data_IF_755286641666
#
_entry.id   IF_755286641666
#
_cell.length_a   1.000
_cell.length_b   1.000
_cell.length_c   1.000
_cell.angle_alpha   90.00
_cell.angle_beta   90.00
_cell.angle_gamma   90.00
#
_symmetry.space_group_name_H-M   'P 1'
#
loop_
_entity.id
_entity.type
_entity.pdbx_description
1 polymer ?
#
# COMPACT_ATOMS: atom_id res chain seq x y z
N UNK A 1 30.45 9.15 -3.56
CA UNK A 1 29.92 9.22 -4.51
C UNK A 1 28.67 10.47 -5.49
N UNK A 2 27.75 10.59 -3.73
CA UNK A 2 27.77 12.44 -4.27
C UNK A 2 26.65 12.93 -4.84
N UNK A 3 25.60 11.64 -5.49
CA UNK A 3 24.62 11.05 -6.09
C UNK A 3 23.58 12.54 -6.05
N UNK A 4 23.14 12.66 -4.54
CA UNK A 4 22.14 13.38 -3.85
C UNK A 4 22.67 15.21 -3.73
N UNK A 5 23.58 15.60 -4.99
CA UNK A 5 24.49 16.61 -5.06
C UNK A 5 24.15 16.63 -6.41
N UNK A 6 23.52 17.90 -7.46
CA UNK A 6 23.27 18.23 -8.39
C UNK A 6 24.66 18.38 -9.47
N UNK A 7 24.63 17.53 -10.50
CA UNK A 7 26.43 17.72 -10.90
C UNK A 7 26.56 19.42 -11.81
N UNK A 8 25.87 19.89 -12.00
CA UNK A 8 25.91 21.46 -11.87
C UNK A 8 26.79 22.30 -11.06
N UNK A 9 26.85 21.84 -9.90
CA UNK A 9 26.44 22.93 -8.65
C UNK A 9 28.32 21.73 -7.69
N UNK A 10 27.75 20.75 -8.21
CA UNK A 10 28.84 19.66 -7.42
C UNK A 10 30.08 18.97 -8.44
N UNK A 11 31.00 19.25 -8.31
CA UNK A 11 32.46 18.35 -8.80
C UNK A 11 32.42 18.62 -10.72
N UNK A 12 33.21 18.04 -10.89
CA UNK A 12 33.66 18.13 -12.44
C UNK A 12 32.91 17.20 -13.19
N UNK A 13 31.89 17.23 -13.64
CA UNK A 13 31.43 15.52 -14.55
C UNK A 13 30.90 16.26 -16.10
N UNK A 14 31.29 14.95 -16.81
CA UNK A 14 30.48 15.61 -17.90
C UNK A 14 29.07 15.63 -18.14
N UNK A 15 28.75 16.21 -19.09
CA UNK A 15 27.10 16.44 -19.78
C UNK A 15 26.14 15.23 -19.44
N UNK A 16 26.85 14.00 -19.98
CA UNK A 16 26.59 12.96 -19.89
C UNK A 16 26.26 11.94 -18.36
N UNK A 17 27.54 12.12 -18.19
CA UNK A 17 27.78 11.32 -16.23
C UNK A 17 26.22 12.52 -15.36
N UNK A 18 26.38 13.75 -15.64
CA UNK A 18 25.67 14.75 -14.93
C UNK A 18 24.47 13.80 -15.14
N UNK A 19 23.30 13.65 -16.31
CA UNK A 19 22.47 12.81 -16.67
C UNK A 19 22.15 12.07 -15.70
N UNK A 20 23.29 11.11 -16.08
CA UNK A 20 23.28 9.63 -15.55
C UNK A 20 22.80 9.47 -14.65
N UNK A 21 23.60 10.17 -13.34
CA UNK A 21 23.54 10.86 -12.12
C UNK A 21 22.29 11.34 -11.42
N UNK A 22 21.41 12.37 -12.14
CA UNK A 22 20.59 12.67 -12.08
C UNK A 22 19.17 11.67 -12.11
N UNK A 23 19.15 10.74 -13.00
CA UNK A 23 18.65 9.22 -13.50
C UNK A 23 18.88 8.19 -12.05
N UNK A 24 19.63 7.98 -12.10
CA UNK A 24 20.07 7.34 -11.06
C UNK A 24 19.40 7.86 -9.54
N UNK A 25 19.80 9.12 -9.32
CA UNK A 25 19.36 9.86 -8.18
C UNK A 25 17.87 9.42 -7.97
N UNK A 26 17.11 10.25 -8.51
CA UNK A 26 15.70 9.66 -9.08
C UNK A 26 15.06 8.56 -8.51
N UNK A 27 15.93 7.51 -9.45
CA UNK A 27 15.45 6.53 -8.89
C UNK A 27 15.72 5.38 -7.62
N UNK A 28 16.84 5.83 -6.78
CA UNK A 28 17.31 5.58 -5.52
C UNK A 28 15.71 6.43 -4.92
N UNK A 29 15.78 7.58 -4.92
CA UNK A 29 14.55 8.40 -3.64
C UNK A 29 13.43 7.75 -4.15
N UNK A 30 12.91 7.31 -5.24
CA UNK A 30 11.66 6.95 -5.88
C UNK A 30 11.72 5.21 -5.07
N UNK A 31 12.27 4.81 -5.01
CA UNK A 31 12.71 2.83 -4.52
C UNK A 31 12.49 3.29 -2.58
N UNK A 32 13.61 4.31 -2.51
CA UNK A 32 13.41 4.22 -1.10
C UNK A 32 11.90 4.62 -0.21
N UNK A 33 11.51 5.55 -0.95
CA UNK A 33 10.25 6.14 -0.44
C UNK A 33 9.04 4.95 -0.69
N UNK A 34 8.96 3.59 -1.63
CA UNK A 34 8.07 3.05 -1.84
C UNK A 34 8.38 1.63 -1.34
N UNK A 35 9.42 1.33 -0.76
CA UNK A 35 10.03 0.13 -0.07
C UNK A 35 9.59 0.66 1.11
N UNK A 36 10.37 1.59 2.00
CA UNK A 36 10.25 2.06 3.10
C UNK A 36 8.69 2.19 3.69
N UNK A 37 7.44 2.47 2.61
CA UNK A 37 6.16 2.68 2.99
C UNK A 37 5.78 1.27 3.06
N UNK A 38 6.69 0.08 2.16
CA UNK A 38 5.94 -1.83 2.33
C UNK A 38 6.11 -1.98 3.60
N UNK A 39 7.59 -1.43 4.35
CA UNK A 39 8.65 -2.16 5.44
C UNK A 39 7.51 -1.64 6.68
N UNK A 40 6.58 -0.33 6.55
CA UNK A 40 6.24 0.61 7.55
C UNK A 40 7.44 1.29 8.15
N UNK A 41 8.21 1.53 7.58
CA UNK A 41 9.26 2.07 7.75
C UNK A 41 9.31 4.11 7.18
N UNK A 42 9.79 4.58 7.96
CA UNK A 42 10.47 6.24 7.45
C UNK A 42 11.24 5.87 6.00
N UNK A 43 11.23 7.10 5.67
CA UNK A 43 12.50 6.75 4.05
C UNK A 43 13.20 7.16 4.97
N UNK A 44 14.67 6.97 4.42
CA UNK A 44 16.06 6.99 4.47
C UNK A 44 16.73 8.18 4.39
N UNK A 45 16.37 8.48 3.04
CA UNK A 45 16.61 10.01 2.11
C UNK A 45 16.09 11.34 3.40
N UNK A 46 16.56 11.79 3.32
CA UNK A 46 16.11 13.11 3.55
C UNK A 46 16.17 14.12 2.53
N UNK A 47 14.99 14.28 2.03
CA UNK A 47 14.95 15.40 0.85
C UNK A 47 15.19 16.85 0.95
N UNK A 48 15.79 17.44 2.58
CA UNK A 48 16.68 18.72 2.57
C UNK A 48 18.14 18.87 2.17
N UNK A 49 18.52 17.61 2.19
CA UNK A 49 19.70 16.92 2.22
C UNK A 49 19.90 17.18 0.68
N UNK A 50 19.06 17.06 -0.03
CA UNK A 50 19.70 17.01 -1.48
C UNK A 50 19.11 18.24 -2.06
N UNK A 51 19.66 18.01 -3.29
CA UNK A 51 20.01 19.44 -4.69
C UNK A 51 19.96 18.89 -6.34
N UNK A 52 19.87 18.17 -6.48
CA UNK A 52 19.87 16.63 -7.79
C UNK A 52 18.85 17.54 -8.33
N UNK A 53 18.77 18.07 -9.61
CA UNK A 53 17.24 18.34 -10.07
C UNK A 53 16.99 17.47 -10.76
N UNK A 54 15.49 17.27 -11.49
CA UNK A 54 14.62 16.12 -11.94
C UNK A 54 15.55 15.89 -13.29
N UNK A 55 15.69 14.30 -14.10
CA UNK A 55 15.90 14.18 -15.70
C UNK A 55 15.55 14.64 -16.46
N UNK A 56 16.19 15.34 -17.36
CA UNK A 56 15.63 15.76 -18.79
C UNK A 56 14.87 14.62 -19.67
N UNK A 57 13.65 14.91 -20.00
CA UNK A 57 13.27 14.08 -20.96
C UNK A 57 13.61 13.76 -22.56
N UNK A 58 15.04 12.83 -22.07
CA UNK A 58 15.92 12.42 -23.29
C UNK A 58 15.48 11.22 -23.23
N UNK A 59 15.67 10.34 -24.43
CA UNK A 59 15.44 9.30 -25.23
C UNK A 59 16.90 8.46 -24.59
N UNK A 60 17.36 7.19 -24.62
CA UNK A 60 18.98 6.81 -24.52
C UNK A 60 19.86 7.02 -26.14
N UNK A 61 19.12 7.15 -26.76
CA UNK A 61 19.41 7.50 -27.96
C UNK A 61 19.64 8.98 -28.08
N UNK A 62 19.48 9.36 -27.27
CA UNK A 62 19.74 11.40 -28.09
C UNK A 62 20.85 11.79 -27.51
N UNK A 63 21.46 10.79 -26.40
CA UNK A 63 22.47 11.40 -26.21
C UNK A 63 23.40 10.40 -26.07
N UNK A 64 24.75 10.73 -25.53
CA UNK A 64 25.75 9.64 -25.19
C UNK A 64 27.46 10.19 -24.46
N UNK A 65 28.43 9.26 -24.25
CA UNK A 65 29.59 9.71 -23.42
C UNK A 65 30.19 10.82 -24.29
N UNK A 66 30.49 10.96 -25.60
CA UNK A 66 31.05 12.27 -26.21
C UNK A 66 30.16 13.35 -26.37
N UNK A 67 28.69 13.72 -26.26
CA UNK A 67 27.58 14.63 -26.10
C UNK A 67 28.63 15.55 -25.03
N UNK A 68 28.53 16.92 -25.95
CA UNK A 68 28.96 18.10 -24.74
C UNK A 68 28.31 18.96 -24.18
N UNK A 69 27.32 19.09 -24.87
CA UNK A 69 25.76 20.02 -24.52
C UNK A 69 24.94 18.82 -24.89
N UNK A 70 23.94 19.27 -23.57
CA UNK A 70 22.69 18.00 -23.47
C UNK A 70 21.66 18.69 -24.56
N UNK A 71 20.90 17.67 -25.19
CA UNK A 71 19.62 18.42 -26.27
C UNK A 71 18.51 19.16 -25.22
N UNK A 72 17.77 20.08 -25.39
CA UNK A 72 16.65 20.17 -25.10
C UNK A 72 15.36 19.19 -24.68
N UNK A 73 14.55 18.96 -23.46
CA UNK A 73 14.00 17.86 -22.89
C UNK A 73 13.07 17.47 -24.11
N UNK A 74 12.48 16.79 -24.29
CA UNK A 74 10.95 16.65 -25.02
C UNK A 74 9.89 16.94 -24.77
N UNK A 75 9.47 17.78 -25.28
CA UNK A 75 8.04 18.30 -24.53
C UNK A 75 7.23 16.97 -23.93
N UNK A 76 6.18 16.92 -23.38
CA UNK A 76 5.35 16.34 -22.36
C UNK A 76 3.94 15.73 -22.95
N UNK A 77 3.98 15.92 -24.26
CA UNK A 77 2.92 15.15 -25.23
C UNK A 77 2.92 13.95 -25.77
N UNK A 78 4.41 13.98 -25.72
CA UNK A 78 4.66 12.15 -26.70
C UNK A 78 4.99 10.78 -25.68
N UNK A 79 4.60 9.75 -25.45
CA UNK A 79 4.64 8.82 -24.52
C UNK A 79 6.50 8.32 -24.53
N UNK A 80 7.52 8.66 -24.26
CA UNK A 80 8.90 8.41 -23.91
C UNK A 80 8.82 7.89 -22.54
N UNK A 81 10.00 6.75 -22.80
CA UNK A 81 10.34 6.12 -21.25
C UNK A 81 10.67 6.98 -20.26
N UNK A 82 10.98 7.99 -20.71
CA UNK A 82 11.37 9.08 -19.23
C UNK A 82 10.32 9.71 -18.97
N UNK A 83 9.48 9.73 -19.68
CA UNK A 83 8.50 10.54 -19.40
C UNK A 83 7.65 10.30 -17.83
N UNK A 84 6.99 8.74 -18.46
CA UNK A 84 6.53 8.74 -17.23
C UNK A 84 7.10 8.41 -15.98
N UNK A 85 8.71 8.44 -15.78
CA UNK A 85 8.97 7.82 -14.74
C UNK A 85 9.79 9.75 -14.06
N UNK A 86 9.95 10.43 -14.92
CA UNK A 86 9.80 11.79 -14.42
C UNK A 86 8.43 12.46 -13.44
N UNK A 87 7.33 12.02 -14.17
CA UNK A 87 5.99 12.09 -13.77
C UNK A 87 5.58 11.16 -12.87
N UNK A 88 6.23 10.26 -12.43
CA UNK A 88 6.37 9.41 -11.52
C UNK A 88 7.25 9.99 -10.32
N UNK A 89 8.27 10.90 -10.47
CA UNK A 89 9.11 11.72 -9.65
C UNK A 89 8.60 12.82 -8.76
N UNK A 90 7.42 13.67 -9.79
CA UNK A 90 7.13 14.50 -8.81
C UNK A 90 6.05 13.77 -7.96
N UNK A 91 5.08 13.00 -8.58
CA UNK A 91 3.93 12.44 -7.38
C UNK A 91 4.56 11.89 -6.48
N UNK A 92 5.67 10.95 -6.72
CA UNK A 92 6.61 10.64 -5.07
C UNK A 92 6.75 11.73 -4.40
N UNK A 93 6.96 12.75 -4.42
CA UNK A 93 7.53 14.03 -3.35
C UNK A 93 6.07 14.06 -2.56
N UNK A 94 4.89 14.41 -3.13
CA UNK A 94 3.97 14.23 -2.09
C UNK A 94 3.38 12.82 -1.55
N UNK A 95 3.86 11.76 -2.06
CA UNK A 95 3.68 10.11 -1.12
C UNK A 95 4.67 10.29 -0.06
N UNK A 96 5.92 10.89 -0.84
CA UNK A 96 6.57 10.97 0.92
C UNK A 96 6.21 12.23 1.95
N UNK A 97 5.48 12.99 1.79
CA UNK A 97 5.29 13.55 2.85
C UNK A 97 4.01 13.36 3.33
N UNK A 98 3.09 12.49 2.69
CA UNK A 98 1.43 11.75 3.20
C UNK A 98 2.41 10.25 3.86
N UNK A 99 3.28 9.53 3.49
CA UNK A 99 4.30 8.50 4.44
C UNK A 99 4.97 9.13 5.50
N UNK A 100 5.37 10.31 5.68
CA UNK A 100 6.01 10.93 6.76
C UNK A 100 4.45 11.67 8.05
N UNK A 101 2.95 11.83 7.46
CA UNK A 101 2.42 12.23 8.03
C UNK A 101 1.62 10.85 8.37
N UNK A 102 1.60 9.47 8.28
CA UNK A 102 1.04 8.52 8.01
C UNK A 102 1.89 8.06 9.46
N UNK A 103 3.00 8.21 9.40
CA UNK A 103 3.92 7.60 10.14
C UNK A 103 3.85 8.99 12.04
N UNK A 104 3.48 10.06 11.50
CA UNK A 104 3.60 11.09 12.29
C UNK A 104 2.52 10.70 13.62
N UNK A 105 3.02 10.91 14.67
CA UNK A 105 1.86 11.03 16.34
C UNK A 105 1.31 12.12 16.57
N UNK A 106 2.29 12.97 15.28
CA UNK A 106 1.32 14.90 15.48
C UNK A 106 0.16 14.68 14.85
N UNK A 107 -1.17 15.21 15.26
CA UNK A 107 -2.77 15.18 14.52
C UNK A 107 -2.78 16.20 13.97
N UNK A 108 -2.11 16.56 11.76
CA UNK A 108 -2.56 17.28 11.43
C UNK A 108 -4.51 18.27 11.69
N UNK A 109 -4.60 19.53 12.14
CA UNK A 109 -5.81 20.05 11.66
C UNK A 109 -6.70 19.80 10.31
N UNK A 110 -7.47 20.07 10.04
CA UNK A 110 -8.63 19.64 9.11
C UNK A 110 -7.70 20.87 8.01
N UNK A 111 -7.82 22.03 8.51
CA UNK A 111 -7.24 22.72 7.41
C UNK A 111 -6.09 22.58 6.86
N UNK A 112 -5.02 21.54 7.61
CA UNK A 112 -3.85 21.20 7.14
C UNK A 112 -3.80 19.75 6.34
N UNK A 113 -5.10 18.88 6.40
CA UNK A 113 -4.95 17.89 5.97
C UNK A 113 -5.91 18.22 4.55
N UNK A 114 -6.79 19.38 4.31
CA UNK A 114 -7.54 19.87 2.88
C UNK A 114 -6.57 20.21 2.28
N UNK A 115 -5.18 21.24 2.85
CA UNK A 115 -4.56 21.81 2.63
C UNK A 115 -3.56 20.43 1.69
N UNK A 116 -2.93 19.47 2.46
CA UNK A 116 -2.21 18.63 1.73
C UNK A 116 -2.71 17.76 0.98
N UNK A 117 -4.54 17.27 0.77
CA UNK A 117 -5.39 16.94 0.02
C UNK A 117 -4.80 17.40 -2.02
N UNK A 118 -5.27 19.09 -1.08
CA UNK A 118 -5.00 20.33 -2.45
C UNK A 118 -4.04 19.92 -3.20
N UNK A 119 -2.70 19.75 -2.38
CA UNK A 119 -0.94 19.65 -3.21
C UNK A 119 -1.28 18.17 -3.68
N UNK A 120 -1.64 17.32 -3.08
CA UNK A 120 -1.66 16.01 -4.01
C UNK A 120 -2.24 16.47 -5.55
N UNK A 121 -3.93 16.96 -5.45
CA UNK A 121 -4.54 16.62 -6.35
C UNK A 121 -4.11 17.60 -7.26
N UNK A 122 -3.16 18.97 -7.19
CA UNK A 122 -3.08 20.23 -7.59
C UNK A 122 -1.09 19.30 -8.77
N UNK A 123 -0.87 18.62 -7.73
CA UNK A 123 0.24 17.84 -8.58
C UNK A 123 -0.25 17.08 -9.68
N UNK A 124 -1.19 16.30 -8.85
CA UNK A 124 -1.50 15.37 -10.38
C UNK A 124 -2.30 16.02 -11.74
N UNK A 125 -2.99 16.72 -11.25
CA UNK A 125 -3.37 17.51 -12.48
C UNK A 125 -2.08 17.78 -13.80
N UNK A 126 -1.00 17.80 -13.65
CA UNK A 126 0.61 18.35 -14.05
C UNK A 126 0.54 17.41 -14.60
N UNK A 127 -0.45 16.18 -14.79
CA UNK A 127 -0.16 14.48 -15.68
C UNK A 127 -0.33 14.86 -16.91
N UNK A 128 0.69 14.88 -17.78
CA UNK A 128 0.28 14.66 -19.42
C UNK A 128 -0.64 14.18 -20.02
N UNK A 129 -1.51 14.79 -20.53
CA UNK A 129 -2.89 13.70 -21.73
C UNK A 129 -2.48 12.63 -21.81
N UNK A 130 -1.11 12.35 -22.18
CA UNK A 130 -0.37 11.26 -22.75
C UNK A 130 -0.52 10.35 -21.62
N UNK A 131 -0.09 10.36 -20.28
CA UNK A 131 -0.49 9.61 -19.54
C UNK A 131 -1.05 9.22 -18.31
N UNK A 132 -2.34 10.20 -19.05
CA UNK A 132 -3.53 10.06 -18.12
C UNK A 132 -4.05 8.63 -18.53
N UNK A 133 -5.35 7.90 -17.29
CA UNK A 133 -5.71 7.08 -17.50
C UNK A 133 -7.11 6.96 -18.42
N UNK A 134 -7.27 5.66 -18.56
CA UNK A 134 -8.21 5.80 -20.19
C UNK A 134 -8.77 4.22 -20.26
N UNK A 135 -10.23 3.96 -20.31
CA UNK A 135 -10.60 3.00 -20.75
C UNK A 135 -9.83 1.92 -21.14
N UNK A 136 -10.18 0.72 -20.84
CA UNK A 136 -8.86 -0.48 -21.76
C UNK A 136 -9.57 -0.17 -23.71
N UNK A 137 -11.05 -0.46 -23.29
CA UNK A 137 -11.73 -0.33 -24.31
C UNK A 137 -11.03 0.53 -25.55
N UNK A 138 -10.61 1.79 -25.15
CA UNK A 138 -10.51 2.98 -25.87
C UNK A 138 -8.66 2.87 -26.28
N UNK A 139 -8.17 1.92 -25.62
CA UNK A 139 -6.30 1.46 -25.39
C UNK A 139 -5.93 0.44 -26.40
N UNK A 140 -6.25 0.21 -27.09
CA UNK A 140 -6.23 -1.14 -27.80
C UNK A 140 -5.40 -0.94 -28.76
N UNK A 141 -4.76 0.15 -29.57
CA UNK A 141 -3.75 0.43 -29.94
C UNK A 141 -2.52 1.06 -29.29
N UNK A 142 -2.60 0.98 -27.82
CA UNK A 142 -1.55 1.22 -26.91
C UNK A 142 -0.60 0.08 -27.06
N UNK A 143 0.59 0.80 -26.65
CA UNK A 143 1.38 -0.56 -26.24
C UNK A 143 0.89 -0.76 -24.49
N UNK A 144 1.64 -1.74 -24.41
CA UNK A 144 0.74 -2.37 -22.87
C UNK A 144 1.94 -1.86 -22.03
N UNK A 145 3.04 -0.90 -22.04
CA UNK A 145 3.53 -0.51 -21.39
C UNK A 145 3.31 0.63 -21.19
N UNK A 146 2.54 1.60 -22.03
CA UNK A 146 1.80 2.47 -21.88
C UNK A 146 1.00 2.84 -20.77
N UNK A 147 -0.35 1.66 -21.09
CA UNK A 147 -1.46 1.52 -20.75
C UNK A 147 -0.87 0.75 -19.17
N UNK A 148 -0.01 0.32 -18.71
CA UNK A 148 0.54 0.29 -17.18
C UNK A 148 0.96 0.90 -16.79
N UNK A 149 1.96 2.40 -17.29
CA UNK A 149 2.79 3.63 -16.76
C UNK A 149 1.29 4.45 -16.19
N UNK A 150 0.14 4.36 -17.40
CA UNK A 150 -0.91 5.44 -17.08
C UNK A 150 -1.40 4.40 -15.40
N UNK A 151 -1.72 3.39 -15.22
CA UNK A 151 -2.19 2.87 -14.69
C UNK A 151 -1.01 3.41 -13.15
N UNK A 152 0.08 2.80 -13.49
CA UNK A 152 0.96 3.36 -12.05
C UNK A 152 0.86 4.72 -11.63
N UNK A 153 1.01 5.65 -12.71
CA UNK A 153 0.47 6.98 -12.52
C UNK A 153 -0.87 7.32 -11.40
N UNK A 154 -1.99 7.18 -11.83
CA UNK A 154 -3.50 6.76 -11.16
C UNK A 154 -3.37 5.97 -9.81
N UNK A 155 -2.64 4.95 -9.78
CA UNK A 155 -2.65 4.28 -8.20
C UNK A 155 -2.01 4.90 -7.39
N UNK A 156 -0.59 5.59 -7.52
CA UNK A 156 0.10 6.44 -6.75
C UNK A 156 -0.73 8.05 -6.07
N UNK A 157 -1.32 8.41 -7.44
CA UNK A 157 -2.45 9.39 -6.76
C UNK A 157 -3.08 8.87 -5.45
N UNK A 158 -4.69 7.80 -5.98
CA UNK A 158 -5.32 7.56 -4.98
C UNK A 158 -4.54 6.93 -3.91
N UNK A 159 -3.52 6.41 -4.07
CA UNK A 159 -2.42 5.89 -2.31
C UNK A 159 -2.59 6.67 -1.96
N UNK A 160 -1.73 8.06 -2.23
CA UNK A 160 -1.93 9.13 -1.58
C UNK A 160 -3.16 9.74 -0.79
N UNK A 161 -3.97 9.87 -1.71
CA UNK A 161 -5.05 10.00 -0.89
C UNK A 161 -5.98 8.71 0.16
N UNK A 162 -6.00 7.47 -0.06
CA UNK A 162 -6.68 6.48 0.64
C UNK A 162 -5.63 6.73 2.12
N UNK A 163 -4.03 6.71 1.90
CA UNK A 163 -3.16 7.08 2.84
C UNK A 163 -3.32 7.98 3.84
N UNK A 164 -3.62 9.34 3.32
CA UNK A 164 -3.68 10.85 4.19
C UNK A 164 -5.04 10.49 4.62
N UNK A 165 -6.00 10.07 4.20
CA UNK A 165 -6.94 10.13 4.91
C UNK A 165 -7.71 8.83 5.81
N UNK A 166 -7.12 7.53 5.77
CA UNK A 166 -7.57 6.73 6.22
C UNK A 166 -7.66 6.41 7.42
N UNK A 167 -6.76 7.56 8.25
CA UNK A 167 -6.64 7.79 9.77
C UNK A 167 -7.72 8.71 10.52
N UNK A 168 -8.25 9.30 9.94
CA UNK A 168 -8.95 10.88 9.85
C UNK A 168 -11.24 9.79 9.68
N UNK A 169 -11.03 9.18 8.40
CA UNK A 169 -12.34 9.17 8.33
C UNK A 169 -12.60 7.59 9.59
N UNK A 170 -11.27 6.97 9.93
CA UNK A 170 -11.53 5.94 11.39
C UNK A 170 -12.15 6.97 12.74
N UNK A 171 -11.58 8.32 12.92
CA UNK A 171 -12.09 9.05 14.07
C UNK A 171 -13.26 10.04 13.65
N UNK A 172 -13.64 10.00 11.98
CA UNK A 172 -15.30 10.28 11.78
C UNK A 172 -15.35 11.72 10.77
N UNK A 173 -13.88 12.15 10.59
CA UNK A 173 -14.07 13.08 9.63
C UNK A 173 -14.98 12.89 8.66
N UNK A 174 -15.88 13.75 8.19
CA UNK A 174 -16.75 13.44 6.90
C UNK A 174 -16.17 13.45 5.80
N UNK A 175 -15.11 14.44 5.60
CA UNK A 175 -14.73 15.06 4.24
C UNK A 175 -13.70 14.01 4.32
N UNK A 176 -13.04 13.29 5.22
CA UNK A 176 -11.88 12.40 4.93
C UNK A 176 -12.51 10.95 4.85
N UNK A 177 -13.72 10.77 5.20
CA UNK A 177 -14.51 9.41 4.36
C UNK A 177 -14.98 9.55 3.46
N UNK A 178 -15.15 11.12 2.68
CA UNK A 178 -16.33 10.81 1.33
C UNK A 178 -14.46 10.53 -0.05
N UNK A 179 -13.31 11.38 0.64
CA UNK A 179 -11.83 11.12 -0.25
C UNK A 179 -11.62 10.11 -0.24
N UNK A 180 -11.47 9.20 0.80
CA UNK A 180 -11.37 7.59 1.04
C UNK A 180 -12.18 6.83 0.32
N UNK A 181 -13.65 6.83 0.13
CA UNK A 181 -14.18 6.19 -0.53
C UNK A 181 -14.35 6.24 -1.75
N UNK A 182 -14.07 7.67 -2.42
CA UNK A 182 -13.95 7.70 -3.60
C UNK A 182 -12.61 7.40 -4.28
N UNK A 183 -11.15 7.78 -3.87
CA UNK A 183 -10.17 7.32 -4.00
C UNK A 183 -10.26 5.52 -3.95
N UNK A 184 -10.89 4.66 -2.78
CA UNK A 184 -10.87 3.37 -2.69
C UNK A 184 -12.00 2.90 -3.45
N UNK A 185 -12.84 2.84 -4.30
CA UNK A 185 -13.44 2.37 -4.83
C UNK A 185 -12.89 2.83 -6.59
N UNK A 186 -12.67 3.69 -6.53
CA UNK A 186 -11.82 3.90 -8.21
C UNK A 186 -10.61 3.51 -7.86
N UNK A 187 -9.84 2.95 -7.06
CA UNK A 187 -8.30 2.17 -7.23
C UNK A 187 -8.71 0.71 -7.16
N UNK A 188 -9.84 0.05 -6.73
CA UNK A 188 -10.32 -1.31 -6.53
C UNK A 188 -10.80 -1.79 -8.22
N UNK A 189 -11.78 -0.79 -8.82
CA UNK A 189 -12.56 -1.00 -9.52
C UNK A 189 -11.39 -0.79 -10.82
N UNK A 190 -10.87 0.34 -11.13
CA UNK A 190 -9.19 0.43 -12.62
C UNK A 190 -8.87 -0.97 -11.57
N UNK A 191 -8.22 -1.50 -10.93
CA UNK A 191 -7.27 -2.72 -10.97
C UNK A 191 -8.13 -3.91 -11.32
N UNK A 192 -9.53 -4.20 -10.87
CA UNK A 192 -10.37 -5.04 -11.34
C UNK A 192 -10.37 -4.87 -12.59
N UNK A 193 -10.95 -3.75 -13.59
CA UNK A 193 -10.91 -3.89 -15.02
C UNK A 193 -9.72 -4.84 -15.76
N UNK A 194 -8.54 -3.99 -15.11
CA UNK A 194 -7.03 -4.51 -15.43
C UNK A 194 -6.85 -5.82 -15.23
N UNK A 195 -7.42 -6.52 -14.34
CA UNK A 195 -6.71 -7.70 -14.03
C UNK A 195 -7.62 -8.87 -14.78
N UNK A 196 -8.59 -8.69 -15.54
CA UNK A 196 -9.62 -9.38 -16.35
C UNK A 196 -8.33 -9.19 -17.87
N UNK A 197 -7.94 -8.18 -17.89
CA UNK A 197 -7.12 -8.44 -19.31
C UNK A 197 -5.34 -9.02 -19.14
N UNK A 198 -5.08 -9.81 -17.86
CA UNK A 198 -4.19 -10.47 -17.40
C UNK A 198 -4.64 -12.23 -18.07
N UNK A 199 -5.53 -12.14 -18.08
CA UNK A 199 -6.46 -13.77 -18.00
C UNK A 199 -6.14 -14.23 -19.62
N UNK A 200 -5.99 -15.54 -20.21
CA UNK A 200 -6.13 -15.71 -21.49
C UNK A 200 -7.19 -15.10 -22.51
N UNK A 201 -6.00 -14.81 -23.66
CA UNK A 201 -6.80 -13.72 -24.51
C UNK A 201 -7.33 -12.77 -24.09
N UNK A 202 -6.63 -11.73 -22.80
CA UNK A 202 -6.67 -10.38 -22.84
C UNK A 202 -5.90 -9.74 -23.78
N UNK A 203 -6.00 -8.32 -23.48
CA UNK A 203 -4.86 -7.61 -24.14
C UNK A 203 -3.73 -7.61 -23.31
N UNK A 204 -3.39 -8.15 -22.11
CA UNK A 204 -2.27 -7.61 -21.35
C UNK A 204 -1.68 -8.76 -20.97
N UNK A 205 -2.45 -10.16 -21.84
CA UNK A 205 -1.83 -11.64 -21.10
C UNK A 205 -0.41 -11.63 -21.26
N UNK A 206 0.11 -11.44 -22.27
CA UNK A 206 1.60 -12.12 -22.86
C UNK A 206 2.71 -10.64 -22.08
N UNK A 207 2.00 -9.78 -21.16
CA UNK A 207 3.07 -9.03 -20.54
C UNK A 207 2.33 -8.61 -19.11
N UNK A 208 1.63 -10.10 -18.55
CA UNK A 208 1.42 -10.15 -17.30
C UNK A 208 2.42 -10.05 -16.07
N UNK A 209 3.51 -10.08 -16.50
CA UNK A 209 4.80 -10.07 -15.91
C UNK A 209 5.25 -8.80 -15.29
N UNK A 210 4.29 -8.01 -16.09
CA UNK A 210 4.42 -5.70 -15.61
C UNK A 210 3.71 -6.13 -14.16
N UNK A 211 2.28 -6.72 -13.85
CA UNK A 211 1.37 -6.83 -12.82
C UNK A 211 2.72 -7.10 -11.58
N UNK A 212 3.22 -5.77 -11.19
CA UNK A 212 4.10 -6.42 -10.28
C UNK A 212 3.04 -6.35 -8.48
N UNK A 213 4.32 -6.58 -7.69
CA UNK A 213 4.07 -6.50 -5.92
C UNK A 213 3.12 -5.36 -5.64
N UNK A 214 4.04 -4.29 -6.00
CA UNK A 214 3.41 -2.94 -5.65
C UNK A 214 1.71 -2.27 -5.97
N UNK A 215 1.61 -2.73 -7.16
CA UNK A 215 0.61 -2.68 -7.64
C UNK A 215 -0.59 -3.58 -7.16
N UNK A 216 -0.39 -4.78 -6.66
CA UNK A 216 -0.96 -5.63 -5.70
C UNK A 216 -1.13 -4.90 -4.62
N UNK A 217 -0.20 -4.89 -3.76
CA UNK A 217 -0.17 -4.15 -2.67
C UNK A 217 -1.29 -2.74 -2.79
N UNK A 218 -1.34 -2.05 -3.68
CA UNK A 218 -2.25 -0.61 -3.88
C UNK A 218 -3.58 -1.32 -4.16
N UNK A 219 -3.90 -2.62 -4.58
CA UNK A 219 -5.09 -2.52 -4.92
C UNK A 219 -5.56 -3.32 -3.47
N UNK A 220 -4.64 -4.24 -2.47
CA UNK A 220 -5.15 -4.71 -1.34
C UNK A 220 -5.44 -3.27 -0.27
N UNK A 221 -4.64 -2.19 -0.61
CA UNK A 221 -4.77 -1.22 0.48
C UNK A 221 -6.25 -0.69 0.09
N UNK A 222 -6.70 -0.40 -1.18
CA UNK A 222 -8.38 -0.06 -1.66
C UNK A 222 -8.90 -0.67 -0.85
N UNK A 223 -8.94 -2.19 -1.07
CA UNK A 223 -10.01 -3.01 -0.58
C UNK A 223 -9.80 -2.72 0.91
N UNK A 224 -9.02 -2.89 1.91
CA UNK A 224 -8.88 -2.50 3.07
C UNK A 224 -9.60 -1.09 3.54
N UNK A 225 -9.61 -0.31 2.90
CA UNK A 225 -10.48 0.92 2.98
C UNK A 225 -11.67 0.99 2.67
N UNK A 226 -11.97 -0.20 1.46
CA UNK A 226 -13.13 0.12 1.48
C UNK A 226 -14.04 -1.08 2.61
N UNK A 227 -12.98 -2.17 3.01
CA UNK A 227 -13.83 -2.92 4.25
C UNK A 227 -14.03 -1.77 5.76
N UNK A 228 -12.88 -1.22 5.70
CA UNK A 228 -12.95 -0.09 6.68
C UNK A 228 -14.25 1.08 6.86
N UNK A 229 -14.41 1.51 5.93
CA UNK A 229 -15.89 2.22 5.38
C UNK A 229 -17.07 1.46 5.84
N UNK A 230 -17.05 -0.01 5.69
CA UNK A 230 -18.38 -0.65 6.18
C UNK A 230 -18.60 -0.59 7.29
N UNK A 231 -16.78 -0.97 7.76
CA UNK A 231 -17.08 -1.48 9.43
C UNK A 231 -17.31 0.05 10.34
N UNK A 232 -16.93 0.88 10.10
CA UNK A 232 -17.36 2.55 10.69
C UNK A 232 -18.83 3.20 10.07
N UNK A 233 -18.99 2.40 9.37
CA UNK A 233 -20.70 2.58 8.66
C UNK A 233 -21.71 1.98 10.09
N UNK A 234 -20.76 0.73 9.68
CA UNK A 234 -21.86 -0.23 11.15
C UNK A 234 -22.29 0.14 12.72
N UNK A 235 -20.47 0.81 12.63
CA UNK A 235 -19.98 1.12 14.48
C UNK A 235 -21.30 2.38 14.66
N UNK A 236 -21.80 3.24 13.91
CA UNK A 236 -22.36 4.58 13.80
C UNK A 236 -23.91 4.41 13.84
N UNK A 237 -24.19 2.80 13.29
CA UNK A 237 -25.91 2.76 12.44
C UNK A 237 -26.02 4.30 11.45
N UNK A 238 -27.16 3.42 11.53
CA UNK A 238 -27.56 3.47 9.48
C UNK A 238 -28.50 5.31 9.90
N UNK A 239 -28.14 5.99 10.93
CA UNK A 239 -28.89 7.15 11.07
C UNK A 239 -28.32 8.22 10.60
N UNK A 240 -26.54 8.15 11.14
CA UNK A 240 -25.50 8.92 11.51
C UNK A 240 -24.68 8.40 9.87
N UNK A 241 -25.06 7.78 8.78
CA UNK A 241 -24.09 7.34 7.77
C UNK A 241 -23.46 8.45 6.74
N UNK A 242 -22.20 8.65 6.84
CA UNK A 242 -21.62 10.04 5.61
C UNK A 242 -21.79 9.59 3.99
N UNK A 243 -22.26 8.28 3.99
CA UNK A 243 -22.04 7.19 2.99
C UNK A 243 -23.81 7.31 2.57
N UNK A 244 -24.10 7.10 1.81
CA UNK A 244 -25.48 6.96 0.81
C UNK A 244 -25.56 5.21 0.71
N UNK A 245 -26.68 5.04 0.27
CA UNK A 245 -26.85 3.68 -0.25
C UNK A 245 -26.64 2.62 -1.20
N UNK A 246 -26.29 4.03 -2.03
CA UNK A 246 -25.86 3.56 -3.47
C UNK A 246 -24.43 3.18 -3.71
N UNK A 247 -23.65 4.01 -2.98
CA UNK A 247 -22.22 4.22 -2.83
C UNK A 247 -21.75 2.70 -2.03
N UNK A 248 -22.70 2.62 -0.70
CA UNK A 248 -22.73 1.44 -0.08
C UNK A 248 -22.52 -0.16 -0.43
N UNK A 249 -24.03 -0.14 -1.74
CA UNK A 249 -23.93 -1.04 -2.93
C UNK A 249 -22.63 -1.76 -3.96
N UNK A 250 -22.56 -0.36 -4.37
CA UNK A 250 -21.48 -0.17 -4.78
C UNK A 250 -19.95 -0.98 -4.12
N UNK A 251 -19.57 -0.17 -3.09
CA UNK A 251 -18.44 -0.77 -2.59
C UNK A 251 -18.92 -2.25 -2.04
N UNK A 252 -20.08 -2.82 -1.07
CA UNK A 252 -20.19 -3.94 -1.54
C UNK A 252 -20.12 -4.79 -2.66
N UNK A 253 -20.42 -4.60 -3.64
CA UNK A 253 -20.16 -4.93 -5.09
C UNK A 253 -18.54 -5.36 -5.36
N UNK A 254 -17.71 -4.33 -5.62
CA UNK A 254 -16.89 -4.44 -5.52
C UNK A 254 -15.62 -5.41 -4.20
N UNK A 255 -16.37 -5.15 -2.86
CA UNK A 255 -16.02 -6.21 -1.88
C UNK A 255 -15.93 -7.47 -2.54
N UNK A 256 -17.01 -8.00 -3.00
CA UNK A 256 -17.26 -9.68 -3.47
C UNK A 256 -16.37 -9.80 -5.13
N UNK A 257 -16.12 -8.63 -5.52
CA UNK A 257 -15.06 -9.05 -6.95
C UNK A 257 -13.89 -9.35 -6.06
N UNK A 258 -13.50 -8.47 -5.55
CA UNK A 258 -12.36 -8.08 -4.94
C UNK A 258 -11.61 -9.72 -4.07
N UNK A 259 -12.75 -10.12 -3.62
CA UNK A 259 -12.79 -11.98 -2.68
C UNK A 259 -12.33 -12.72 -3.98
N UNK A 260 -12.85 -12.82 -4.99
CA UNK A 260 -12.10 -13.57 -5.97
C UNK A 260 -10.78 -13.53 -6.23
N UNK A 261 -10.31 -12.17 -6.30
CA UNK A 261 -8.91 -12.19 -6.90
C UNK A 261 -7.99 -11.95 -5.54
N UNK A 262 -8.69 -12.23 -3.92
CA UNK A 262 -7.58 -12.18 -3.22
C UNK A 262 -7.69 -13.78 -2.96
N UNK A 263 -8.54 -14.69 -3.12
CA UNK A 263 -8.74 -16.23 -3.25
C UNK A 263 -7.88 -16.91 -4.27
N UNK A 264 -7.81 -16.56 -5.33
CA UNK A 264 -6.87 -16.64 -6.63
C UNK A 264 -5.48 -16.49 -6.03
N UNK A 265 -5.36 -15.45 -5.57
CA UNK A 265 -3.56 -14.52 -5.00
C UNK A 265 -3.53 -15.42 -3.51
N UNK A 266 -4.12 -15.84 -2.68
CA UNK A 266 -3.77 -16.24 -1.18
C UNK A 266 -2.60 -17.60 -1.26
N UNK A 267 -2.44 -18.03 -2.23
CA UNK A 267 -1.44 -19.52 -1.96
C UNK A 267 0.28 -18.64 -2.21
N UNK A 268 0.21 -17.59 -3.09
CA UNK A 268 1.21 -16.69 -3.96
C UNK A 268 1.10 -15.56 -2.82
N UNK A 269 0.64 -14.81 -2.79
CA UNK A 269 0.56 -13.71 -1.57
C UNK A 269 -0.13 -13.58 -0.28
N UNK A 270 0.49 -13.49 0.46
CA UNK A 270 0.06 -13.71 2.29
C UNK A 270 -0.80 -12.74 2.45
N UNK A 271 -0.91 -11.28 2.13
CA UNK A 271 -1.43 -10.27 2.11
C UNK A 271 -2.71 -10.41 1.65
N UNK A 272 -2.86 -11.03 0.36
CA UNK A 272 -3.71 -11.17 -0.42
C UNK A 272 -4.86 -12.43 0.43
N UNK A 273 -4.10 -13.63 0.84
CA UNK A 273 -5.10 -14.27 2.07
C UNK A 273 -5.77 -13.51 3.42
N UNK A 274 -4.53 -12.80 3.79
CA UNK A 274 -5.49 -11.85 5.01
C UNK A 274 -6.34 -10.87 4.72
N UNK A 275 -6.28 -10.56 3.37
CA UNK A 275 -7.42 -9.27 2.97
C UNK A 275 -8.38 -10.32 2.58
N UNK A 276 -8.70 -11.53 1.95
CA UNK A 276 -9.75 -12.60 1.87
C UNK A 276 -10.51 -12.58 2.86
N UNK A 277 -9.60 -12.88 3.84
CA UNK A 277 -10.44 -13.35 5.16
C UNK A 277 -11.27 -12.30 5.55
N UNK A 278 -10.80 -10.46 5.91
CA UNK A 278 -11.18 -9.54 6.26
C UNK A 278 -12.51 -9.31 5.13
N UNK A 279 -12.40 -9.09 3.80
CA UNK A 279 -13.37 -8.90 2.70
C UNK A 279 -14.64 -10.36 3.40
N UNK A 280 -14.39 -11.49 3.70
CA UNK A 280 -15.26 -12.50 4.16
C UNK A 280 -15.93 -12.12 5.59
N UNK A 281 -15.36 -11.19 6.57
CA UNK A 281 -16.07 -10.52 7.45
C UNK A 281 -16.57 -9.69 7.38
N UNK A 282 -16.30 -8.69 7.01
CA UNK A 282 -16.77 -7.82 6.37
C UNK A 282 -18.14 -7.94 5.64
N UNK A 283 -18.56 -9.20 4.32
CA UNK A 283 -19.81 -9.24 3.52
C UNK A 283 -20.59 -10.23 4.86
N UNK A 284 -19.53 -11.01 5.71
CA UNK A 284 -20.76 -11.51 6.62
C UNK A 284 -21.43 -10.43 7.86
N UNK A 285 -20.64 -9.66 8.13
CA UNK A 285 -21.03 -8.37 9.04
C UNK A 285 -22.39 -7.65 8.19
N UNK A 286 -22.33 -7.58 7.02
CA UNK A 286 -23.11 -6.86 6.05
C UNK A 286 -24.49 -7.51 6.26
N UNK A 287 -24.81 -9.02 6.66
CA UNK A 287 -25.79 -9.34 6.50
C UNK A 287 -26.69 -9.51 8.00
N UNK A 288 -26.22 -9.04 8.67
CA UNK A 288 -26.79 -8.70 10.29
C UNK A 288 -26.69 -10.21 10.64
N UNK A 289 -27.08 -10.48 12.11
CA UNK A 289 -27.22 -11.34 12.91
C UNK A 289 -28.67 -12.54 12.42
N UNK A 290 -27.81 -13.98 11.91
CA UNK A 290 -28.59 -14.67 11.71
C UNK A 290 -29.27 -15.15 12.74
N UNK A 291 -30.38 -14.85 12.74
CA UNK A 291 -31.56 -15.35 13.97
C UNK A 291 -30.97 -16.97 13.89
N UNK A 292 -30.87 -17.87 15.12
CA UNK A 292 -30.55 -18.72 14.65
C UNK A 292 -31.85 -19.40 15.21
N UNK A 293 -32.06 -20.25 14.04
CA UNK A 293 -33.05 -21.28 13.97
C UNK A 293 -33.34 -22.36 14.91
N UNK A 294 -33.60 -22.08 16.20
CA UNK A 294 -33.69 -23.38 17.09
C UNK A 294 -34.20 -24.67 16.34
N UNK A 295 -33.50 -25.45 15.80
CA UNK A 295 -34.27 -26.94 16.03
C UNK A 295 -34.02 -27.58 17.29
N UNK A 296 -35.15 -27.87 17.69
CA UNK A 296 -35.14 -28.24 18.70
C UNK A 296 -34.81 -29.58 18.96
N UNK A 297 -33.57 -29.60 19.63
CA UNK A 297 -33.25 -31.09 19.12
C UNK A 297 -33.29 -32.18 20.68
N UNK A 298 -34.05 -33.09 21.10
CA UNK A 298 -34.74 -33.36 22.45
C UNK A 298 -33.50 -33.81 23.04
N UNK A 299 -32.91 -33.91 24.21
CA UNK A 299 -32.10 -34.18 25.17
C UNK A 299 -32.27 -35.53 25.42
N UNK A 300 -31.48 -37.18 25.43
CA UNK A 300 -31.27 -37.56 26.32
C UNK A 300 -30.08 -37.88 26.56
N UNK A 301 -30.15 -37.79 27.99
CA UNK A 301 -28.52 -38.14 28.80
C UNK A 301 -27.79 -39.48 29.15
N UNK A 302 -26.51 -40.11 29.05
CA UNK A 302 -26.40 -40.42 30.39
C UNK A 302 -24.80 -39.94 30.62
N UNK A 303 -24.71 -39.82 31.35
CA UNK A 303 -23.06 -39.62 32.46
C UNK A 303 -22.19 -40.65 31.97
N UNK A 304 -20.46 -40.21 32.47
CA UNK A 304 -20.24 -41.27 32.94
C UNK A 304 -18.40 -40.38 33.11
N UNK A 305 -18.09 -40.01 34.62
CA UNK A 305 -16.95 -39.35 35.11
C UNK A 305 -15.94 -40.42 35.74
N UNK A 306 -14.32 -40.29 36.66
CA UNK A 306 -13.15 -39.14 35.83
C UNK A 306 -12.09 -40.21 36.15
N UNK A 307 -11.04 -39.94 35.56
CA UNK A 307 -9.44 -40.47 36.36
C UNK A 307 -8.61 -39.45 35.81
N UNK A 308 -7.54 -39.56 36.52
CA UNK A 308 -6.64 -38.41 36.66
C UNK A 308 -5.24 -39.02 36.23
N UNK A 309 -3.83 -37.60 35.79
CA UNK A 309 -2.79 -38.06 35.96
C UNK A 309 -2.13 -37.40 34.92
N UNK A 310 -1.48 -37.01 34.92
CA UNK A 310 0.07 -36.10 35.54
C UNK A 310 1.23 -34.77 34.24
N UNK A 311 1.61 -34.13 34.94
CA UNK A 311 2.70 -33.15 34.44
C UNK A 311 4.30 -33.94 34.41
N UNK A 312 4.98 -33.70 33.79
CA UNK A 312 6.09 -33.80 33.56
C UNK A 312 7.06 -32.84 32.83
N UNK A 313 8.04 -32.08 33.59
CA UNK A 313 9.10 -30.79 32.65
C UNK A 313 9.92 -30.92 31.88
N UNK A 314 10.78 -30.24 30.83
CA UNK A 314 11.67 -30.41 30.27
C UNK A 314 13.13 -29.74 30.72
N UNK A 315 14.08 -30.38 31.28
CA UNK A 315 15.55 -30.57 31.37
C UNK A 315 16.61 -29.59 30.91
N UNK A 316 16.93 -28.41 31.68
CA UNK A 316 17.67 -27.71 30.56
C UNK A 316 19.51 -27.83 30.89
N UNK A 317 19.81 -28.80 30.08
CA UNK A 317 21.35 -29.43 29.70
C UNK A 317 21.69 -29.76 28.37
N UNK A 318 21.84 -29.29 27.53
CA UNK A 318 22.71 -30.18 26.29
C UNK A 318 23.45 -28.92 25.77
N UNK A 319 23.98 -27.97 25.77
CA UNK A 319 25.01 -27.16 25.42
C UNK A 319 26.56 -28.16 25.47
N UNK A 320 27.78 -28.33 24.47
CA UNK A 320 28.48 -29.00 24.62
C UNK A 320 28.44 -30.00 23.90
N UNK A 321 28.98 -30.21 22.40
CA UNK A 321 29.92 -29.65 21.37
C UNK A 321 30.05 -30.03 19.92
N UNK A 322 30.67 -29.43 19.26
CA UNK A 322 31.47 -28.57 18.24
C UNK A 322 31.33 -28.09 17.20
N UNK A 323 30.94 -27.23 16.32
CA UNK A 323 30.50 -26.23 15.45
C UNK A 323 30.97 -27.26 14.04
N UNK A 324 30.22 -27.22 13.49
CA UNK A 324 30.20 -27.12 11.79
C UNK A 324 29.46 -26.27 11.19
N UNK A 325 30.21 -25.82 10.23
CA UNK A 325 29.55 -24.56 9.42
C UNK A 325 28.39 -24.68 8.17
N UNK A 326 27.16 -24.34 8.34
CA UNK A 326 25.98 -24.37 8.05
C UNK A 326 24.91 -23.08 7.76
N UNK A 327 24.28 -22.98 6.66
CA UNK A 327 23.57 -21.82 6.25
C UNK A 327 23.42 -21.16 7.40
N UNK A 328 23.09 -19.75 6.88
CA UNK A 328 22.43 -18.64 7.71
C UNK A 328 20.75 -18.83 7.67
N UNK A 329 20.38 -19.51 8.60
CA UNK A 329 18.77 -19.36 8.80
C UNK A 329 18.31 -17.67 8.89
N UNK A 330 17.63 -17.13 7.96
CA UNK A 330 16.79 -16.24 8.60
C UNK A 330 15.83 -16.60 9.68
N UNK A 331 15.74 -15.78 10.53
CA UNK A 331 14.25 -15.97 11.41
C UNK A 331 13.67 -15.66 11.28
N UNK A 332 12.41 -16.30 10.49
CA UNK A 332 10.75 -15.71 10.02
C UNK A 332 10.17 -15.23 11.02
N UNK A 333 10.18 -15.15 12.27
CA UNK A 333 9.80 -14.30 13.13
C UNK A 333 9.84 -12.99 13.04
N UNK A 334 11.27 -12.66 12.94
CA UNK A 334 11.42 -10.84 12.79
C UNK A 334 10.72 -10.27 11.86
N UNK A 335 11.08 -10.81 10.67
CA UNK A 335 9.90 -10.64 9.60
C UNK A 335 8.72 -10.02 9.92
N UNK A 336 8.24 -10.98 10.26
CA UNK A 336 6.83 -10.97 10.75
C UNK A 336 5.66 -9.59 11.25
N UNK A 337 6.87 -8.81 11.68
CA UNK A 337 6.32 -8.11 12.59
C UNK A 337 6.22 -6.64 12.13
N UNK A 338 7.15 -6.38 10.75
CA UNK A 338 7.06 -5.26 10.08
C UNK A 338 5.89 -5.71 8.65
N UNK A 339 5.06 -6.71 8.80
CA UNK A 339 3.98 -6.48 7.89
C UNK A 339 3.16 -5.91 7.86
N UNK A 340 2.63 -4.90 7.42
CA UNK A 340 1.39 -4.08 7.37
C UNK A 340 -0.19 -4.57 7.96
N UNK A 341 0.06 -5.87 7.75
CA UNK A 341 -1.26 -6.43 7.61
C UNK A 341 -1.41 -7.60 9.05
N UNK A 342 -0.59 -7.54 9.51
CA UNK A 342 0.06 -8.18 11.00
C UNK A 342 -1.53 -8.26 12.02
N UNK A 343 -2.05 -7.45 11.95
CA UNK A 343 -3.02 -7.13 12.72
C UNK A 343 -4.34 -7.73 12.67
N UNK A 344 -4.31 -8.50 11.45
CA UNK A 344 -5.86 -9.18 11.01
C UNK A 344 -5.73 -10.51 11.98
N UNK A 345 -5.77 -10.55 12.93
CA UNK A 345 -6.01 -11.89 13.66
C UNK A 345 -7.46 -13.07 13.37
N UNK A 346 -7.04 -13.56 13.96
CA UNK A 346 -8.45 -14.76 13.65
C UNK A 346 -9.53 -14.61 14.46
N UNK A 347 -9.95 -13.74 15.03
CA UNK A 347 -11.12 -13.50 15.81
C UNK A 347 -11.42 -11.48 15.61
N UNK A 348 -12.66 -11.94 14.64
CA UNK A 348 -13.49 -10.75 14.40
C UNK A 348 -14.01 -9.86 14.79
N UNK A 349 -14.46 -10.20 16.79
CA UNK A 349 -14.68 -9.29 17.24
C UNK A 349 -14.03 -8.32 18.14
N UNK A 350 -12.51 -8.71 18.06
CA UNK A 350 -11.27 -7.98 18.39
C UNK A 350 -10.43 -7.18 17.41
N UNK A 351 -11.14 -6.99 16.15
CA UNK A 351 -10.03 -6.75 15.13
C UNK A 351 -10.35 -5.12 15.48
N UNK A 352 -9.18 -4.81 16.11
CA UNK A 352 -9.30 -3.48 15.79
C UNK A 352 -8.50 -2.74 14.30
N UNK A 353 -9.03 -2.07 13.82
CA UNK A 353 -8.86 -1.27 12.83
C UNK A 353 -7.80 -0.34 12.88
N UNK A 354 -7.91 0.36 14.53
CA UNK A 354 -6.57 1.04 14.37
C UNK A 354 -5.45 0.45 15.07
N UNK A 355 -5.40 -1.11 14.91
CA UNK A 355 -4.05 -1.32 15.37
C UNK A 355 -3.38 -1.72 14.00
N UNK A 356 -4.55 -1.35 12.48
CA UNK A 356 -3.09 -1.80 11.39
C UNK A 356 -2.12 -0.06 11.59
N UNK A 357 -2.74 1.19 12.20
CA UNK A 357 -1.38 2.02 12.54
C UNK A 357 -0.30 1.80 13.67
N UNK A 358 -0.90 1.05 14.75
CA UNK A 358 -0.03 0.96 16.13
C UNK A 358 0.69 -0.04 15.55
N UNK A 359 1.11 -1.57 14.29
CA UNK A 359 1.82 -2.21 14.29
C UNK A 359 3.02 -1.42 13.41
N UNK A 360 2.89 0.02 12.86
CA UNK A 360 3.84 0.83 12.52
C UNK A 360 4.67 2.02 14.12
N UNK A 361 4.38 1.66 15.39
CA UNK A 361 4.74 1.67 15.82
C UNK A 361 4.48 0.98 17.29
N UNK A 362 5.85 0.11 17.48
CA UNK A 362 6.33 -0.74 18.56
C UNK A 362 5.78 0.22 19.56
N UNK A 363 5.25 -0.55 20.48
CA UNK A 363 4.88 -0.02 21.70
C UNK A 363 5.54 -0.95 22.82
N UNK A 364 6.73 -0.30 23.09
CA UNK A 364 7.55 -0.44 24.45
C UNK A 364 6.20 -0.73 25.41
N UNK A 365 6.11 -1.84 26.01
CA UNK A 365 5.53 -1.97 27.58
C UNK A 365 5.84 -0.70 28.19
N UNK A 366 4.92 -0.43 29.61
CA UNK A 366 5.46 0.42 30.23
C UNK A 366 6.12 -0.47 31.20
N UNK A 367 7.08 0.61 31.20
CA UNK A 367 8.55 0.54 32.62
C UNK A 367 7.38 0.33 33.48
N UNK A 368 7.13 -0.43 34.39
CA UNK A 368 6.54 -0.36 35.80
C UNK A 368 7.96 0.45 36.76
N UNK A 369 7.66 1.44 37.07
CA UNK A 369 8.42 2.10 38.39
C UNK A 369 8.08 1.24 39.59
N UNK A 370 9.13 0.61 40.13
CA UNK A 370 9.03 0.40 41.49
C UNK A 370 9.98 -1.08 41.85
N UNK A 371 10.97 -0.09 42.58
CA UNK A 371 12.01 -0.52 43.79
C UNK A 371 13.58 0.30 43.93
N UNK A 372 13.53 1.06 45.10
CA UNK A 372 14.54 1.68 45.64
C UNK A 372 14.16 1.51 47.26
N UNK A 373 14.83 0.78 48.31
CA UNK A 373 16.53 0.93 48.43
C UNK A 373 16.93 -0.80 48.86
N UNK A 374 18.65 -0.34 48.79
CA UNK A 374 19.28 -1.01 49.75
C UNK A 374 20.65 -0.77 49.52
#
# INVERSE_FOLDING_TARGET
MGYHRDPDTFGSFTVFEGEMRRRCWASLRQMDVMISFQLGLPSSICLDNCDTKSPRNLLDSDFDEDTKVLPESRPENEPTRLLWFIVKDRLMANFGEVCQDALSFKEKSEAEIIQLNKEIRQTYTTVPEVLRSRPIAESIADAPFLIITRLYIDLIHLKCICILHRKYMARGNLFSTKSCVEAGTKMVSQFLDIYKEFAPGGQLYMKRWMLNNFTMNDFLLGVMVLCLVVHTRWKRGSQNSSIDAATESEVLGLLRQSHTVCVEKSTSCRDARRVSYAIRLTLNGARGPKTPTMQTAHASSSDIEPTVGESQAVDPLSLLQPCRVGSVQTDETAFGLLDPFNFIGSDADNMDWTLFDSQFFAQDAPFVDGFVPG
#
